data_IF_900637523169
#
_entry.id   IF_900637523169
#
_cell.length_a   1.000
_cell.length_b   1.000
_cell.length_c   1.000
_cell.angle_alpha   90.00
_cell.angle_beta   90.00
_cell.angle_gamma   90.00
#
_symmetry.space_group_name_H-M   'P 1'
#
loop_
_entity.id
_entity.type
_entity.pdbx_description
1 polymer ?
#
# COMPACT_ATOMS: atom_id res chain seq x y z
N UNK A 1 18.64 21.42 8.14
CA UNK A 1 17.90 20.02 8.11
C UNK A 1 18.16 19.58 7.18
N UNK A 2 18.61 17.78 8.07
CA UNK A 2 19.64 16.81 7.32
C UNK A 2 18.71 16.22 6.31
N UNK A 3 19.12 16.67 5.26
CA UNK A 3 18.30 15.94 3.79
C UNK A 3 18.40 14.78 3.49
N UNK A 4 17.30 14.16 2.82
CA UNK A 4 17.53 12.82 2.67
C UNK A 4 18.84 12.42 2.07
N UNK A 5 18.59 12.96 0.96
CA UNK A 5 19.80 13.41 -0.04
C UNK A 5 21.24 13.70 0.56
N UNK A 6 21.15 14.05 1.59
CA UNK A 6 22.70 14.67 2.08
C UNK A 6 22.97 12.80 2.76
N UNK A 7 21.73 12.55 3.54
CA UNK A 7 21.96 11.32 4.09
C UNK A 7 22.67 10.18 3.17
N UNK A 8 21.88 9.83 2.19
CA UNK A 8 22.18 9.00 0.80
C UNK A 8 24.01 9.73 0.49
N UNK A 9 24.16 10.51 0.10
CA UNK A 9 25.80 11.19 -0.60
C UNK A 9 26.37 10.50 0.65
N UNK A 10 25.91 11.07 2.15
CA UNK A 10 27.16 10.42 3.01
C UNK A 10 27.04 8.91 3.73
N UNK A 11 26.50 7.88 2.57
CA UNK A 11 26.27 6.62 2.77
C UNK A 11 25.70 6.04 3.96
N UNK A 12 24.99 6.86 4.55
CA UNK A 12 24.00 6.63 5.67
C UNK A 12 22.50 5.68 5.11
N UNK A 13 22.46 5.49 4.22
CA UNK A 13 21.04 5.21 3.64
C UNK A 13 21.35 4.83 2.25
N UNK A 14 20.71 3.40 2.27
CA UNK A 14 20.98 2.35 1.42
C UNK A 14 19.84 2.65 -0.23
N UNK A 15 20.56 2.93 -1.07
CA UNK A 15 19.51 3.67 -2.32
C UNK A 15 18.67 2.27 -2.48
N UNK A 16 18.87 0.75 -2.56
CA UNK A 16 18.05 -0.14 -3.16
C UNK A 16 17.00 0.10 -1.90
N UNK A 17 17.45 -0.05 -0.59
CA UNK A 17 16.54 0.30 0.19
C UNK A 17 15.08 1.25 -0.02
N UNK A 18 15.60 2.38 0.15
CA UNK A 18 14.99 3.73 -0.43
C UNK A 18 13.64 3.47 -1.62
N UNK A 19 14.45 2.97 -2.71
CA UNK A 19 13.58 2.62 -3.49
C UNK A 19 12.68 1.23 -3.56
N UNK A 20 13.10 0.08 -2.67
CA UNK A 20 11.72 -0.42 -1.99
C UNK A 20 10.97 -0.10 -1.43
N UNK A 21 11.11 0.63 -0.32
CA UNK A 21 10.34 1.67 0.35
C UNK A 21 9.25 2.52 -0.50
N UNK A 22 9.88 3.01 -1.37
CA UNK A 22 8.84 3.98 -2.64
C UNK A 22 8.24 3.13 -2.90
N UNK A 23 8.34 2.03 -4.16
CA UNK A 23 7.91 1.31 -4.35
C UNK A 23 6.63 0.79 -3.47
N UNK A 24 6.74 0.47 -2.24
CA UNK A 24 5.95 -0.18 -1.39
C UNK A 24 5.04 1.15 -1.12
N UNK A 25 5.43 2.18 -0.56
CA UNK A 25 4.45 3.39 -0.78
C UNK A 25 3.46 3.69 -1.61
N UNK A 26 3.92 3.25 -3.10
CA UNK A 26 3.35 3.88 -4.42
C UNK A 26 1.79 2.54 -4.83
N UNK A 27 2.29 1.51 -4.27
CA UNK A 27 1.68 0.00 -3.96
C UNK A 27 0.39 0.01 -2.99
N UNK A 28 0.91 0.97 -2.00
CA UNK A 28 -0.10 0.86 -0.98
C UNK A 28 -0.90 1.73 -1.61
N UNK A 29 -0.63 3.30 -2.07
CA UNK A 29 -1.64 4.02 -2.77
C UNK A 29 -2.53 3.26 -3.79
N UNK A 30 -2.31 3.09 -4.56
CA UNK A 30 -2.58 2.29 -5.83
C UNK A 30 -3.82 1.49 -5.05
N UNK A 31 -3.05 0.37 -4.21
CA UNK A 31 -4.48 -0.52 -3.50
C UNK A 31 -5.59 0.39 -2.63
N UNK A 32 -5.16 1.10 -2.07
CA UNK A 32 -6.29 2.42 -1.51
C UNK A 32 -7.13 2.76 -2.60
N UNK A 33 -6.72 3.20 -3.71
CA UNK A 33 -7.83 3.86 -5.08
C UNK A 33 -8.29 2.67 -5.16
N UNK A 34 -7.69 1.58 -5.91
CA UNK A 34 -8.49 0.28 -6.00
C UNK A 34 -9.73 0.05 -5.01
N UNK A 35 -9.43 -0.19 -3.89
CA UNK A 35 -10.55 -0.20 -2.94
C UNK A 35 -11.59 0.94 -2.79
N UNK A 36 -11.15 2.09 -2.89
CA UNK A 36 -12.16 3.72 -3.28
C UNK A 36 -12.70 2.90 -4.26
N UNK A 37 -12.73 2.73 -5.67
CA UNK A 37 -13.25 2.32 -6.94
C UNK A 37 -14.24 0.92 -6.40
N UNK A 38 -13.47 -0.43 -5.88
CA UNK A 38 -14.16 -0.99 -5.83
C UNK A 38 -15.69 -1.00 -4.74
N UNK A 39 -15.33 0.13 -3.63
CA UNK A 39 -16.62 0.78 -2.70
C UNK A 39 -17.61 1.30 -3.48
N UNK A 40 -17.44 2.15 -3.93
CA UNK A 40 -18.07 3.63 -4.80
C UNK A 40 -17.62 4.46 -4.08
N UNK A 41 -17.38 4.58 -2.73
CA UNK A 41 -16.94 6.16 -2.16
C UNK A 41 -15.60 5.88 -1.75
N UNK A 42 -15.08 6.90 -1.19
CA UNK A 42 -14.24 7.65 -0.31
C UNK A 42 -13.65 7.45 1.12
N UNK A 43 -12.67 7.27 1.31
CA UNK A 43 -12.64 6.93 3.17
C UNK A 43 -13.50 7.98 4.07
N UNK A 44 -14.25 7.44 4.49
CA UNK A 44 -14.99 8.62 5.55
C UNK A 44 -16.30 9.69 4.90
N UNK A 45 -16.92 9.01 3.27
CA UNK A 45 -17.28 9.39 2.76
C UNK A 45 -18.87 8.86 3.65
N UNK A 46 -19.98 9.86 3.50
CA UNK A 46 -21.24 9.05 3.81
C UNK A 46 -21.50 8.53 3.62
N UNK A 47 -21.68 8.16 2.14
CA UNK A 47 -21.86 7.18 0.93
C UNK A 47 -21.51 5.69 1.26
N UNK A 48 -20.84 5.99 2.75
CA UNK A 48 -20.28 4.12 3.07
C UNK A 48 -21.46 3.92 4.08
N UNK A 49 -22.21 4.90 4.78
CA UNK A 49 -22.59 4.49 5.91
C UNK A 49 -23.99 3.76 5.60
N UNK A 50 -24.37 3.02 6.19
CA UNK A 50 -25.01 1.62 5.97
C UNK A 50 -25.22 0.91 4.47
N UNK A 51 -23.95 1.32 4.08
CA UNK A 51 -23.82 0.36 2.50
C UNK A 51 -23.88 -1.10 2.38
N UNK A 52 -23.81 -1.84 3.16
CA UNK A 52 -23.76 -2.99 3.63
C UNK A 52 -22.23 -3.32 3.54
N UNK A 53 -21.00 -2.49 2.61
CA UNK A 53 -20.08 -2.83 2.68
C UNK A 53 -19.22 -1.51 2.59
N UNK A 54 -17.91 -2.32 4.44
CA UNK A 54 -17.02 -1.08 4.71
C UNK A 54 -15.62 -1.28 4.42
N UNK A 55 -14.91 -0.58 4.65
CA UNK A 55 -13.48 -0.51 4.91
C UNK A 55 -13.25 -1.38 5.87
N UNK A 56 -12.70 -2.23 6.44
CA UNK A 56 -12.62 -2.98 7.26
C UNK A 56 -11.08 -3.20 7.40
N UNK A 57 -10.00 -2.22 7.74
CA UNK A 57 -8.78 -2.12 8.10
C UNK A 57 -7.63 -2.87 6.95
N UNK A 58 -6.26 -3.33 7.33
CA UNK A 58 -5.72 -3.57 6.33
C UNK A 58 -5.26 -4.79 7.14
N UNK A 59 -4.74 -6.19 5.96
CA UNK A 59 -3.78 -7.08 6.51
C UNK A 59 -2.31 -6.38 5.95
N UNK A 60 -1.20 -7.93 6.50
CA UNK A 60 -0.14 -7.38 5.94
C UNK A 60 0.33 -8.72 4.89
N UNK A 61 1.22 -8.07 3.91
CA UNK A 61 1.80 -9.47 2.82
C UNK A 61 3.08 -8.69 2.46
N UNK A 62 4.15 -9.85 2.38
CA UNK A 62 5.34 -9.90 1.97
C UNK A 62 5.14 -10.06 0.12
N UNK A 63 5.63 -9.06 -0.78
CA UNK A 63 5.63 -9.17 -2.29
C UNK A 63 7.07 -9.12 -2.52
N UNK A 64 7.20 -10.75 -3.66
CA UNK A 64 8.07 -10.56 -4.23
C UNK A 64 8.15 -9.70 -5.52
N UNK A 65 9.15 -9.28 -5.62
CA UNK A 65 9.38 -7.87 -6.74
C UNK A 65 10.51 -8.06 -7.68
N UNK A 66 10.83 -7.73 -8.76
CA UNK A 66 12.40 -7.65 -9.71
C UNK A 66 13.11 -6.58 -8.76
N UNK A 67 12.57 -5.73 -8.15
CA UNK A 67 13.51 -4.89 -7.68
C UNK A 67 13.41 -4.88 -6.16
N UNK A 68 13.40 -6.19 -5.66
CA UNK A 68 13.54 -6.98 -4.35
C UNK A 68 12.66 -7.12 -3.30
N UNK A 69 12.47 -7.58 -2.09
CA UNK A 69 11.16 -8.14 -1.60
C UNK A 69 10.55 -6.83 -0.40
N UNK A 70 9.23 -6.56 -0.83
CA UNK A 70 8.56 -5.46 -0.61
C UNK A 70 8.17 -6.29 0.75
N UNK A 71 8.53 -6.04 2.63
CA UNK A 71 7.89 -6.46 3.56
C UNK A 71 7.02 -5.74 3.92
N UNK A 72 6.39 -5.98 4.87
CA UNK A 72 5.35 -5.54 5.50
C UNK A 72 4.53 -4.63 4.40
N UNK A 73 4.14 -5.16 3.51
CA UNK A 73 2.74 -4.19 2.58
C UNK A 73 1.24 -4.00 3.16
N UNK A 74 0.97 -3.18 3.44
CA UNK A 74 -0.68 -2.81 4.05
C UNK A 74 -1.66 -2.99 3.11
N UNK A 75 -1.93 -4.09 2.62
CA UNK A 75 -3.00 -4.07 1.85
C UNK A 75 -4.72 -4.09 2.29
N UNK A 76 -5.41 -3.21 1.95
CA UNK A 76 -6.37 -2.72 2.75
C UNK A 76 -7.99 -3.99 2.18
N UNK A 77 -8.59 -3.92 3.12
CA UNK A 77 -9.92 -4.67 3.13
C UNK A 77 -11.15 -4.25 3.20
N UNK A 78 -12.13 -4.88 2.92
CA UNK A 78 -13.38 -4.64 2.52
C UNK A 78 -14.19 -5.68 3.72
N UNK A 79 -14.89 -4.81 4.48
CA UNK A 79 -16.15 -5.81 5.59
C UNK A 79 -16.37 -6.95 4.75
N UNK A 80 -16.83 -7.77 3.54
CA UNK A 80 -17.53 -9.10 3.08
C UNK A 80 -16.21 -9.89 2.58
N UNK A 81 -14.98 -9.01 2.73
CA UNK A 81 -13.70 -9.80 2.33
C UNK A 81 -13.73 -9.99 0.40
N UNK A 82 -14.43 -9.44 -0.15
CA UNK A 82 -14.94 -9.57 -1.43
C UNK A 82 -13.66 -8.83 -2.43
N UNK A 83 -13.08 -7.23 -1.16
CA UNK A 83 -11.93 -6.89 -2.24
C UNK A 83 -10.74 -8.10 -2.65
N UNK A 84 -10.50 -8.70 -3.61
CA UNK A 84 -9.27 -10.21 -3.19
C UNK A 84 -8.31 -9.17 -4.33
N UNK A 85 -7.01 -8.78 -3.57
CA UNK A 85 -5.92 -8.49 -4.45
C UNK A 85 -4.91 -9.50 -4.51
N UNK A 86 -4.92 -10.43 -5.44
CA UNK A 86 -4.37 -11.17 -5.89
C UNK A 86 -3.20 -10.84 -6.78
N UNK A 87 -1.88 -9.89 -6.02
CA UNK A 87 -0.07 -10.06 -6.50
C UNK A 87 0.18 -11.42 -7.18
N UNK A 88 0.13 -11.12 -8.47
CA UNK A 88 1.02 -12.57 -9.13
C UNK A 88 2.48 -12.44 -8.25
N UNK A 89 2.52 -13.55 -7.11
CA UNK A 89 4.03 -13.81 -7.31
C UNK A 89 4.33 -14.89 -8.73
N UNK A 90 5.26 -14.24 -9.17
CA UNK A 90 6.01 -14.78 -10.30
C UNK A 90 7.42 -15.29 -9.61
#
# INVERSE_FOLDING_TARGET
MNSILQKLLAGQVNLDSLLTDLIKEFIQKLLKAELTEFLNYEKYDPKGKNSGNSRNGYYTRNLKTKYGNIQDLKVPRNRNGEFNWKGKIT
#
